data_IF_100906559030
#
_entry.id   IF_100906559030
#
_cell.length_a   1.000
_cell.length_b   1.000
_cell.length_c   1.000
_cell.angle_alpha   90.00
_cell.angle_beta   90.00
_cell.angle_gamma   90.00
#
_symmetry.space_group_name_H-M   'P 1'
#
loop_
_entity.id
_entity.type
_entity.pdbx_description
1 polymer ?
#
# COMPACT_ATOMS: atom_id res chain seq x y z
N UNK A 1 -26.18 -60.71 -39.07
CA UNK A 1 -26.40 -60.33 -38.37
C UNK A 1 -26.42 -58.79 -38.14
N UNK A 2 -27.65 -57.64 -38.06
CA UNK A 2 -27.41 -56.58 -37.98
C UNK A 2 -27.42 -56.24 -36.45
N UNK A 3 -26.63 -55.54 -36.06
CA UNK A 3 -26.50 -55.34 -34.30
C UNK A 3 -27.48 -53.90 -34.81
N UNK A 4 -28.93 -53.74 -34.00
CA UNK A 4 -29.52 -52.50 -33.56
C UNK A 4 -29.00 -52.00 -32.40
N UNK A 5 -28.44 -50.83 -32.31
CA UNK A 5 -28.56 -50.18 -31.20
C UNK A 5 -29.54 -49.04 -30.93
N UNK A 6 -29.87 -49.69 -29.47
CA UNK A 6 -31.20 -49.08 -28.91
C UNK A 6 -30.72 -47.52 -29.01
N UNK A 7 -31.87 -46.21 -29.76
CA UNK A 7 -31.78 -45.34 -29.69
C UNK A 7 -31.89 -44.59 -28.29
N UNK A 8 -31.06 -43.63 -27.60
CA UNK A 8 -31.52 -43.04 -26.67
C UNK A 8 -32.63 -42.10 -27.11
N UNK A 9 -33.74 -42.02 -26.13
CA UNK A 9 -34.79 -40.77 -26.54
C UNK A 9 -34.36 -39.42 -25.56
N UNK A 10 -34.64 -38.54 -26.39
CA UNK A 10 -34.15 -37.06 -26.31
C UNK A 10 -34.58 -36.55 -24.92
N UNK A 11 -33.39 -35.95 -24.34
CA UNK A 11 -33.98 -35.82 -22.77
C UNK A 11 -35.07 -34.43 -22.88
N UNK A 12 -36.08 -35.12 -21.85
CA UNK A 12 -37.02 -34.06 -21.49
C UNK A 12 -36.72 -32.80 -20.65
N UNK A 13 -38.06 -32.07 -21.55
CA UNK A 13 -38.15 -30.33 -20.54
C UNK A 13 -37.54 -30.14 -19.49
N UNK A 14 -37.94 -31.42 -18.49
CA UNK A 14 -37.77 -31.43 -17.05
C UNK A 14 -36.20 -31.43 -16.75
N UNK A 15 -35.60 -32.46 -17.83
CA UNK A 15 -34.02 -32.57 -17.37
C UNK A 15 -33.22 -31.43 -17.97
N UNK A 16 -33.61 -30.41 -18.65
CA UNK A 16 -33.19 -29.08 -19.30
C UNK A 16 -33.06 -28.20 -18.13
N UNK A 17 -33.88 -27.83 -17.49
CA UNK A 17 -34.51 -27.07 -16.56
C UNK A 17 -33.46 -26.98 -15.36
N UNK A 18 -33.40 -28.66 -15.11
CA UNK A 18 -33.04 -28.75 -13.83
C UNK A 18 -31.68 -28.79 -14.41
N UNK A 19 -30.74 -29.12 -14.96
CA UNK A 19 -29.51 -28.86 -15.59
C UNK A 19 -29.12 -27.10 -15.75
N UNK A 20 -30.32 -26.51 -15.91
CA UNK A 20 -29.67 -25.10 -15.88
C UNK A 20 -29.56 -24.44 -14.35
N UNK A 21 -30.70 -24.84 -13.64
CA UNK A 21 -30.47 -24.63 -12.37
C UNK A 21 -29.19 -24.84 -11.42
N UNK A 22 -28.90 -25.90 -12.08
CA UNK A 22 -27.63 -26.71 -11.59
C UNK A 22 -26.28 -25.96 -11.83
N UNK A 23 -26.30 -25.45 -13.17
CA UNK A 23 -25.27 -24.67 -13.43
C UNK A 23 -25.37 -23.36 -12.98
N UNK A 24 -26.14 -22.38 -13.09
CA UNK A 24 -26.70 -21.42 -12.24
C UNK A 24 -25.99 -21.00 -10.74
N UNK A 25 -26.10 -22.14 -9.96
CA UNK A 25 -26.05 -22.35 -8.81
C UNK A 25 -24.57 -22.66 -9.05
N UNK A 26 -23.76 -23.46 -9.62
CA UNK A 26 -22.37 -24.05 -9.62
C UNK A 26 -21.35 -22.72 -10.11
N UNK A 27 -22.28 -22.20 -11.07
CA UNK A 27 -21.45 -20.30 -11.72
C UNK A 27 -21.54 -19.27 -10.57
N UNK A 28 -22.31 -19.22 -9.65
CA UNK A 28 -22.91 -18.82 -8.54
C UNK A 28 -21.23 -18.72 -7.60
N UNK A 29 -21.65 -19.98 -6.98
CA UNK A 29 -21.07 -20.66 -6.19
C UNK A 29 -19.44 -20.45 -6.61
N UNK A 30 -19.20 -20.23 -7.28
CA UNK A 30 -18.01 -19.95 -7.93
C UNK A 30 -17.17 -18.65 -7.68
N UNK A 31 -18.58 -18.24 -8.80
CA UNK A 31 -18.50 -16.33 -8.65
C UNK A 31 -18.04 -15.70 -6.58
N UNK A 32 -18.95 -16.20 -5.88
CA UNK A 32 -19.09 -16.00 -4.86
C UNK A 32 -17.92 -16.29 -3.99
N UNK A 33 -16.91 -17.72 -4.29
CA UNK A 33 -16.06 -18.16 -3.56
C UNK A 33 -15.07 -17.47 -4.35
N UNK A 34 -14.83 -16.51 -5.24
CA UNK A 34 -13.50 -16.05 -5.26
C UNK A 34 -13.68 -14.44 -5.58
N UNK A 35 -14.80 -13.95 -5.58
CA UNK A 35 -14.70 -12.58 -5.31
C UNK A 35 -14.95 -11.82 -4.10
N UNK A 36 -15.65 -12.90 -3.28
CA UNK A 36 -15.58 -12.24 -2.02
C UNK A 36 -13.79 -12.58 -1.42
N UNK A 37 -13.47 -13.69 -1.33
CA UNK A 37 -12.14 -13.45 -0.92
C UNK A 37 -11.24 -11.91 -1.48
N UNK A 38 -11.39 -12.36 -2.56
CA UNK A 38 -10.37 -11.33 -3.62
C UNK A 38 -10.82 -9.60 -3.05
N UNK A 39 -11.90 -9.18 -2.65
CA UNK A 39 -12.34 -8.37 -2.07
C UNK A 39 -11.88 -7.97 -0.64
N UNK A 40 -12.33 -9.15 -0.06
CA UNK A 40 -11.79 -8.93 1.51
C UNK A 40 -10.14 -8.63 1.45
N UNK A 41 -9.36 -9.66 0.46
CA UNK A 41 -7.84 -9.26 0.67
C UNK A 41 -7.31 -7.73 0.17
N UNK A 42 -8.18 -7.27 -1.14
CA UNK A 42 -8.20 -6.00 -1.75
C UNK A 42 -8.06 -5.08 -0.70
N UNK A 43 -9.51 -5.18 0.26
CA UNK A 43 -9.45 -4.03 1.48
C UNK A 43 -8.63 -4.13 2.41
N UNK A 44 -8.35 -5.71 2.98
CA UNK A 44 -7.54 -5.55 3.99
C UNK A 44 -6.11 -5.13 3.89
N UNK A 45 -5.59 -5.24 2.52
CA UNK A 45 -4.26 -4.92 1.38
C UNK A 45 -4.32 -3.14 1.86
N UNK A 46 -5.36 -2.51 1.68
CA UNK A 46 -5.21 -0.91 1.83
C UNK A 46 -5.12 -0.84 3.37
N UNK A 47 -5.81 -1.24 4.25
CA UNK A 47 -5.86 -0.72 5.66
C UNK A 47 -4.21 -1.07 6.25
N UNK A 48 -3.91 -2.42 5.65
CA UNK A 48 -2.43 -2.47 6.18
C UNK A 48 -1.15 -1.15 5.37
N UNK A 49 -1.72 -0.81 4.50
CA UNK A 49 -0.93 0.00 3.78
C UNK A 49 -1.32 1.74 4.49
N UNK A 50 -2.51 2.02 4.96
CA UNK A 50 -2.75 3.38 5.80
C UNK A 50 -2.16 3.30 7.10
N UNK A 51 -1.85 2.11 8.09
CA UNK A 51 -0.77 2.00 8.99
C UNK A 51 0.45 2.44 9.45
N UNK A 52 1.23 3.16 9.69
CA UNK A 52 2.74 3.42 10.32
C UNK A 52 2.72 2.88 11.58
N UNK A 53 3.84 2.23 11.56
CA UNK A 53 4.36 1.88 13.00
C UNK A 53 4.67 2.85 13.95
N UNK A 54 3.74 2.50 15.08
CA UNK A 54 3.20 3.65 16.07
C UNK A 54 1.90 3.95 16.14
N UNK A 55 0.89 3.00 15.39
CA UNK A 55 -0.32 3.69 15.49
C UNK A 55 -0.95 4.85 14.73
N UNK A 56 -0.14 5.17 13.86
CA UNK A 56 -0.60 6.81 12.82
C UNK A 56 -1.10 6.38 11.74
N UNK A 57 -2.26 6.28 11.36
CA UNK A 57 -2.75 6.29 10.57
C UNK A 57 -2.91 7.05 9.06
N UNK A 58 -2.41 7.02 8.31
CA UNK A 58 -1.48 7.48 6.73
C UNK A 58 -2.82 7.58 5.89
N UNK A 59 -2.90 9.04 5.38
CA UNK A 59 -3.46 9.12 4.26
C UNK A 59 -2.67 8.96 2.87
N UNK A 60 -3.56 9.23 1.69
CA UNK A 60 -2.80 8.77 0.04
C UNK A 60 -1.51 9.31 -0.10
N UNK A 61 -1.97 10.32 0.30
CA UNK A 61 -0.65 11.23 0.13
C UNK A 61 1.23 10.94 0.77
N UNK A 62 0.56 11.26 2.18
CA UNK A 62 1.46 9.99 3.25
C UNK A 62 2.10 8.76 2.73
N UNK A 63 1.27 7.68 2.32
CA UNK A 63 1.18 6.40 2.11
C UNK A 63 2.09 6.28 0.91
N UNK A 64 2.09 7.40 0.25
CA UNK A 64 3.12 7.66 -1.60
C UNK A 64 4.07 8.20 -0.98
N UNK A 65 4.24 8.73 -0.01
CA UNK A 65 5.57 9.61 0.56
C UNK A 65 6.26 8.52 1.68
N UNK A 66 5.86 7.09 2.28
CA UNK A 66 6.02 6.34 2.55
C UNK A 66 7.04 5.67 1.64
N UNK A 67 6.39 5.36 0.71
CA UNK A 67 6.89 4.23 -0.53
C UNK A 67 7.80 5.13 -0.86
N UNK A 68 7.73 5.94 -1.15
CA UNK A 68 9.28 7.09 -1.89
C UNK A 68 10.55 7.23 -0.76
N UNK A 69 9.71 7.46 0.34
CA UNK A 69 11.09 7.21 1.74
C UNK A 69 11.94 6.11 2.10
N UNK A 70 10.76 4.64 1.29
CA UNK A 70 11.49 3.29 1.75
C UNK A 70 12.47 3.27 0.85
N UNK A 71 12.59 3.68 -0.06
CA UNK A 71 13.02 3.48 -1.71
C UNK A 71 14.55 4.71 -1.60
N UNK A 72 14.44 5.58 -0.85
CA UNK A 72 15.72 6.25 -0.81
C UNK A 72 16.11 6.72 0.26
N UNK A 73 15.19 7.28 1.22
CA UNK A 73 15.80 7.96 2.44
C UNK A 73 16.27 7.26 3.39
N UNK A 74 15.70 5.84 3.56
CA UNK A 74 16.02 4.83 4.63
C UNK A 74 18.08 4.62 5.04
N UNK A 75 18.69 4.34 3.71
CA UNK A 75 19.68 4.14 3.72
C UNK A 75 20.77 5.38 4.49
N UNK A 76 20.22 6.54 4.34
CA UNK A 76 21.18 7.64 5.14
C UNK A 76 20.04 7.58 6.68
N UNK A 77 18.73 7.57 6.82
CA UNK A 77 18.29 8.05 7.75
C UNK A 77 17.73 7.00 8.42
N UNK A 78 17.36 7.57 10.26
CA UNK A 78 16.70 6.68 11.38
C UNK A 78 15.54 6.92 10.86
N UNK A 79 14.31 6.62 10.82
CA UNK A 79 12.94 6.67 10.92
C UNK A 79 12.20 5.28 11.64
N UNK A 80 11.86 5.33 13.03
CA UNK A 80 11.02 3.97 13.49
C UNK A 80 9.71 3.98 12.47
N UNK A 81 9.02 4.78 12.02
CA UNK A 81 7.78 4.52 11.40
C UNK A 81 7.97 3.03 10.61
N UNK A 82 8.92 3.40 9.42
CA UNK A 82 9.62 2.28 8.32
C UNK A 82 10.46 1.42 8.83
N UNK A 83 10.98 1.46 10.08
CA UNK A 83 11.79 0.13 10.45
C UNK A 83 13.47 0.77 10.04
N UNK A 84 13.68 2.17 9.60
CA UNK A 84 14.91 2.38 9.24
C UNK A 84 16.12 2.69 9.96
N UNK A 85 17.10 2.08 10.14
CA UNK A 85 18.08 2.42 11.02
C UNK A 85 19.49 2.99 10.30
N UNK A 86 18.94 3.94 9.54
CA UNK A 86 20.61 4.35 8.70
C UNK A 86 20.81 5.30 9.41
N UNK A 87 22.30 5.59 9.59
CA UNK A 87 23.15 6.54 10.81
C UNK A 87 24.29 7.51 9.35
N UNK A 88 23.65 7.65 8.62
CA UNK A 88 24.59 8.46 7.50
C UNK A 88 24.39 9.98 7.60
N UNK A 89 22.88 10.22 7.65
CA UNK A 89 22.21 11.50 8.67
C UNK A 89 21.70 11.18 9.46
N UNK A 90 20.91 12.48 10.04
CA UNK A 90 20.15 12.12 11.05
C UNK A 90 19.25 11.81 11.44
N UNK A 91 18.71 11.65 12.69
CA UNK A 91 17.61 10.35 13.23
C UNK A 91 16.37 11.61 13.02
N UNK A 92 15.44 11.01 12.33
CA UNK A 92 14.43 12.04 11.92
C UNK A 92 13.33 11.74 13.27
N UNK A 93 12.85 10.89 13.85
CA UNK A 93 12.37 10.67 15.30
C UNK A 93 12.88 12.20 15.99
N UNK A 94 14.11 12.16 16.26
CA UNK A 94 14.63 13.15 17.20
C UNK A 94 14.56 14.72 16.48
N UNK A 95 15.12 14.83 15.21
CA UNK A 95 15.14 16.02 14.25
C UNK A 95 13.96 16.60 14.11
N UNK A 96 12.88 16.15 13.34
CA UNK A 96 11.97 16.21 12.92
C UNK A 96 10.62 15.88 14.15
N UNK A 97 10.68 15.16 14.54
CA UNK A 97 9.62 14.69 16.11
C UNK A 97 10.23 15.96 17.08
N UNK A 98 10.70 16.54 17.21
CA UNK A 98 11.06 17.51 18.06
C UNK A 98 10.33 18.96 17.73
N UNK A 99 10.10 19.00 16.48
CA UNK A 99 9.27 20.64 15.87
C UNK A 99 8.07 20.10 16.36
N UNK A 100 7.35 21.22 17.10
CA UNK A 100 6.16 21.21 17.62
C UNK A 100 4.95 20.91 16.63
N UNK A 101 4.65 21.10 15.17
CA UNK A 101 3.02 21.11 14.51
C UNK A 101 3.76 20.61 13.33
N UNK A 102 2.75 19.50 12.75
CA UNK A 102 2.72 19.08 11.45
C UNK A 102 3.18 19.80 10.53
N UNK A 103 2.61 21.22 10.39
CA UNK A 103 2.59 21.90 9.66
C UNK A 103 4.35 22.55 9.28
N UNK A 104 4.85 22.62 10.71
CA UNK A 104 6.36 23.09 10.41
C UNK A 104 7.19 22.00 10.07
N UNK A 105 6.94 20.88 10.94
CA UNK A 105 7.64 19.36 10.09
C UNK A 105 7.53 19.85 8.87
N UNK A 106 6.42 19.52 8.37
CA UNK A 106 6.42 19.54 7.12
C UNK A 106 7.17 20.15 6.24
N UNK A 107 7.14 21.77 6.23
CA UNK A 107 7.78 23.07 5.70
C UNK A 107 8.99 22.48 6.06
N UNK A 108 9.61 22.02 7.07
CA UNK A 108 11.11 22.26 7.06
C UNK A 108 11.57 20.97 6.29
N UNK A 109 11.04 19.56 6.71
CA UNK A 109 11.28 18.66 5.40
C UNK A 109 11.50 18.61 4.35
N UNK A 110 10.35 20.01 3.71
CA UNK A 110 10.22 19.81 2.08
C UNK A 110 11.22 20.41 1.80
N UNK A 111 12.08 21.55 2.65
CA UNK A 111 12.85 22.52 2.34
C UNK A 111 14.39 22.25 2.37
N UNK A 112 14.68 20.98 3.49
CA UNK A 112 15.79 19.81 3.82
C UNK A 112 16.16 19.00 2.03
N UNK A 113 14.54 18.49 2.00
CA UNK A 113 14.91 18.01 0.12
C UNK A 113 15.20 18.58 -0.20
N UNK A 114 14.61 19.74 -0.74
CA UNK A 114 15.18 21.01 -2.00
C UNK A 114 16.32 21.44 -1.87
N UNK A 115 17.18 21.64 -0.67
CA UNK A 115 18.30 21.89 0.07
C UNK A 115 19.37 21.49 0.10
N UNK A 116 19.32 20.65 0.17
CA UNK A 116 20.53 19.24 0.45
C UNK A 116 21.24 19.76 1.23
N UNK A 117 21.10 19.98 2.94
CA UNK A 117 21.89 20.61 3.72
C UNK A 117 22.77 19.32 3.92
N UNK A 118 23.83 19.74 4.36
CA UNK A 118 25.17 18.89 5.19
C UNK A 118 25.30 18.52 6.39
N UNK A 119 23.94 17.59 7.24
CA UNK A 119 23.88 17.67 8.06
C UNK A 119 24.00 16.45 8.82
N UNK A 120 25.09 16.37 9.26
CA UNK A 120 25.51 15.17 9.88
C UNK A 120 27.04 14.47 9.53
N UNK A 121 27.55 13.21 9.08
CA UNK A 121 28.02 12.46 8.61
C UNK A 121 28.41 12.59 7.26
N UNK A 122 27.60 13.39 6.41
CA UNK A 122 27.37 12.85 4.92
C UNK A 122 26.47 14.24 4.94
N UNK A 123 26.72 14.74 3.03
CA UNK A 123 25.96 15.46 2.68
C UNK A 123 24.70 14.91 1.73
N UNK A 124 23.82 15.27 2.57
CA UNK A 124 22.46 14.82 1.93
C UNK A 124 22.47 15.51 0.65
N UNK A 125 22.20 15.19 -1.06
CA UNK A 125 22.35 15.50 -1.98
C UNK A 125 20.78 16.89 -2.36
N UNK A 126 20.70 17.91 -2.81
CA UNK A 126 19.60 18.54 -3.44
C UNK A 126 18.68 18.12 -4.35
N UNK A 127 17.38 17.83 -4.01
CA UNK A 127 16.27 17.91 -5.52
C UNK A 127 16.28 16.21 -5.78
N UNK A 128 16.75 14.85 -4.47
CA UNK A 128 16.24 13.63 -4.14
C UNK A 128 14.55 13.32 -4.76
N UNK A 129 14.22 14.24 -4.65
CA UNK A 129 12.50 14.39 -5.05
C UNK A 129 12.22 16.03 -5.24
N UNK A 130 11.56 15.78 -6.44
CA UNK A 130 10.81 17.26 -6.90
C UNK A 130 9.42 17.08 -7.02
N UNK A 131 8.96 18.79 -6.82
CA UNK A 131 7.31 18.41 -7.32
C UNK A 131 7.04 18.08 -5.97
N UNK A 132 5.45 16.83 -6.56
CA UNK A 132 4.62 16.46 -5.62
C UNK A 132 5.35 15.23 -4.72
N UNK A 133 6.73 14.55 -5.48
CA UNK A 133 6.96 13.73 -4.69
C UNK A 133 7.76 14.02 -3.18
N UNK A 134 7.98 14.83 -3.58
CA UNK A 134 9.10 16.07 -2.46
C UNK A 134 7.66 15.94 -1.16
N UNK A 135 6.99 16.57 -1.92
CA UNK A 135 5.87 16.80 -0.77
C UNK A 135 5.09 15.93 0.09
N UNK A 136 4.96 14.81 -0.63
CA UNK A 136 4.34 13.15 0.13
C UNK A 136 5.86 13.30 1.08
N UNK A 137 6.53 12.99 0.56
CA UNK A 137 7.62 12.48 1.48
C UNK A 137 7.58 13.30 2.71
N UNK A 138 7.77 14.73 2.45
CA UNK A 138 7.81 15.09 3.63
C UNK A 138 6.45 15.01 4.59
N UNK A 139 5.49 15.51 3.72
CA UNK A 139 3.92 15.04 4.71
C UNK A 139 4.22 14.01 5.29
N UNK A 140 4.70 12.88 4.73
CA UNK A 140 4.90 11.36 5.35
C UNK A 140 5.86 11.60 6.73
N UNK A 141 6.95 11.94 6.49
CA UNK A 141 7.84 11.93 7.85
C UNK A 141 7.59 13.05 8.46
N UNK A 142 6.88 14.30 7.99
CA UNK A 142 5.45 14.90 9.14
C UNK A 142 4.71 14.61 10.20
N UNK A 143 3.95 13.00 9.35
CA UNK A 143 3.37 12.58 10.37
C UNK A 143 3.77 11.65 11.34
N UNK A 144 4.80 10.79 10.95
CA UNK A 144 4.95 9.93 11.58
C UNK A 144 6.68 9.87 12.42
N UNK A 145 6.63 11.16 12.06
CA UNK A 145 8.46 11.79 13.13
C UNK A 145 7.93 11.58 14.81
N UNK A 146 8.94 10.48 15.33
CA UNK A 146 8.47 10.97 16.96
C UNK A 146 7.16 10.54 17.57
N UNK A 147 6.57 9.08 16.74
CA UNK A 147 5.96 8.09 17.54
C UNK A 147 6.30 6.91 17.41
#
# INVERSE_FOLDING_TARGET
MSSDSPSQPPPSAESKASQRLITIGVVLAFAFGLIVPALVLAHNAEDKQSEAIGGVHLNAEEVKGRELFSHTCTVCHTLAAVKSVGRIGPNLDVLVGGIPSVAARRAFVLSTIKEGPALGRGNMPADLYQGKEAEDVAAFVAAVAGH
#
